data_IF_889677020527
#
_entry.id   IF_889677020527
#
_cell.length_a   1.000
_cell.length_b   1.000
_cell.length_c   1.000
_cell.angle_alpha   90.00
_cell.angle_beta   90.00
_cell.angle_gamma   90.00
#
_symmetry.space_group_name_H-M   'P 1'
#
loop_
_entity.id
_entity.type
_entity.pdbx_description
1 polymer ?
#
# COMPACT_ATOMS: atom_id res chain seq x y z
N UNK A 1 7.48 -4.34 34.17
CA UNK A 1 7.59 -2.97 32.36
C UNK A 1 6.24 -2.59 32.06
N UNK A 2 5.97 -1.73 32.00
CA UNK A 2 4.44 -1.23 31.96
C UNK A 2 3.77 -1.67 30.24
N UNK A 3 2.72 -2.14 30.50
CA UNK A 3 2.12 -2.52 29.13
C UNK A 3 2.43 -1.80 27.73
N UNK A 4 2.42 -0.55 28.03
CA UNK A 4 2.57 0.73 27.14
C UNK A 4 3.90 0.77 26.23
N UNK A 5 4.91 0.26 26.95
CA UNK A 5 6.34 -0.06 26.15
C UNK A 5 6.54 -0.81 25.53
N UNK A 6 5.77 -2.29 25.92
CA UNK A 6 5.47 -3.17 24.95
C UNK A 6 4.90 -3.02 23.98
N UNK A 7 3.55 -2.36 23.85
CA UNK A 7 2.82 -2.25 22.64
C UNK A 7 3.72 -1.64 21.60
N UNK A 8 4.38 -0.13 22.16
CA UNK A 8 5.07 0.65 21.27
C UNK A 8 6.17 -0.26 20.43
N UNK A 9 7.04 -0.38 21.12
CA UNK A 9 7.78 -2.07 19.99
C UNK A 9 7.13 -2.62 19.31
N UNK A 10 6.27 -3.36 19.51
CA UNK A 10 5.36 -4.27 18.60
C UNK A 10 4.87 -3.39 17.25
N UNK A 11 4.27 -2.35 17.53
CA UNK A 11 3.93 -1.05 16.80
C UNK A 11 4.83 -0.95 15.60
N UNK A 12 6.31 -0.83 16.35
CA UNK A 12 7.46 -0.31 15.50
C UNK A 12 8.08 -1.69 15.03
N UNK A 13 7.98 -2.41 15.43
CA UNK A 13 8.18 -3.90 14.77
C UNK A 13 7.57 -4.07 13.59
N UNK A 14 6.19 -3.95 13.73
CA UNK A 14 4.98 -4.09 12.31
C UNK A 14 4.97 -3.19 11.50
N UNK A 15 5.53 -2.05 11.92
CA UNK A 15 5.92 -1.15 10.52
C UNK A 15 6.94 -1.23 10.19
N UNK A 16 8.04 -1.68 10.62
CA UNK A 16 9.49 -1.99 10.54
C UNK A 16 9.11 -3.46 8.99
N UNK A 17 9.18 -4.15 9.61
CA UNK A 17 8.72 -5.38 8.88
C UNK A 17 7.76 -5.24 7.61
N UNK A 18 6.79 -4.81 7.75
CA UNK A 18 5.99 -4.62 6.79
C UNK A 18 6.38 -3.59 5.37
N UNK A 19 6.84 -2.66 6.08
CA UNK A 19 7.35 -1.59 5.56
C UNK A 19 8.98 -2.21 4.55
N UNK A 20 9.51 -2.96 5.29
CA UNK A 20 10.43 -3.53 4.39
C UNK A 20 10.44 -4.66 3.98
N UNK A 21 9.57 -5.77 3.87
CA UNK A 21 8.26 -6.87 3.31
C UNK A 21 7.89 -6.02 1.63
N UNK A 22 7.29 -5.01 1.92
CA UNK A 22 6.45 -4.28 0.78
C UNK A 22 6.82 -3.53 0.08
N UNK A 23 8.01 -2.80 0.91
CA UNK A 23 8.68 -1.57 -0.03
C UNK A 23 9.34 -2.22 -1.86
N UNK A 24 10.00 -3.40 -1.81
CA UNK A 24 10.43 -3.74 -3.48
C UNK A 24 9.00 -3.63 -4.34
N UNK A 25 8.00 -3.78 -3.49
CA UNK A 25 6.62 -4.35 -4.42
C UNK A 25 6.21 -2.73 -5.03
N UNK A 26 6.53 -1.51 -4.23
CA UNK A 26 6.22 -0.42 -4.78
C UNK A 26 7.04 0.33 -5.17
N UNK A 27 8.33 0.11 -4.84
CA UNK A 27 9.43 0.31 -5.84
C UNK A 27 9.84 -0.27 -7.49
N UNK A 28 9.40 -1.72 -7.80
CA UNK A 28 9.06 -1.92 -8.71
C UNK A 28 8.24 -1.20 -9.73
N UNK A 29 7.53 -1.14 -9.30
CA UNK A 29 6.33 -0.33 -9.80
C UNK A 29 6.49 1.63 -10.64
N UNK A 30 7.62 1.75 -9.28
CA UNK A 30 7.40 3.49 -9.05
C UNK A 30 8.74 3.95 -9.95
N UNK A 31 9.73 2.29 -10.33
CA UNK A 31 11.27 2.54 -11.36
C UNK A 31 10.71 2.34 -12.69
N UNK A 32 9.44 1.54 -12.97
CA UNK A 32 8.69 1.16 -14.28
C UNK A 32 8.01 2.92 -14.94
N UNK A 33 7.30 3.20 -14.13
CA UNK A 33 7.27 4.63 -14.41
C UNK A 33 8.03 5.61 -14.36
N UNK A 34 9.09 5.95 -13.77
CA UNK A 34 10.22 6.73 -14.06
C UNK A 34 11.13 6.19 -15.15
N UNK A 35 11.15 4.56 -15.68
CA UNK A 35 11.97 4.07 -17.08
C UNK A 35 11.28 5.06 -18.22
N UNK A 36 9.59 4.86 -18.15
CA UNK A 36 8.77 5.62 -18.96
C UNK A 36 8.89 7.10 -19.22
N UNK A 37 9.51 8.14 -18.06
CA UNK A 37 9.28 9.52 -18.20
C UNK A 37 10.44 9.81 -19.56
N UNK A 38 10.06 10.51 -20.35
CA UNK A 38 11.36 10.94 -21.29
C UNK A 38 12.11 12.13 -20.98
N UNK A 39 13.32 12.10 -21.04
CA UNK A 39 14.17 13.63 -20.21
C UNK A 39 13.72 14.98 -20.83
N UNK A 40 13.21 14.86 -22.03
CA UNK A 40 12.97 16.09 -22.81
C UNK A 40 11.86 16.73 -21.94
N UNK A 41 11.22 16.14 -21.12
CA UNK A 41 9.96 17.15 -20.27
C UNK A 41 10.82 17.64 -18.96
N UNK A 42 12.01 17.00 -18.32
CA UNK A 42 12.87 18.15 -18.08
C UNK A 42 14.04 19.03 -18.45
N UNK A 43 14.26 19.24 -19.62
CA UNK A 43 14.90 20.01 -20.26
C UNK A 43 14.04 21.18 -20.26
N UNK A 44 12.96 20.79 -21.24
CA UNK A 44 11.81 21.75 -21.26
C UNK A 44 11.77 22.96 -20.11
N UNK A 45 11.72 22.04 -18.68
CA UNK A 45 11.18 22.75 -17.59
C UNK A 45 12.59 24.03 -17.27
N UNK A 46 13.81 22.70 -17.58
CA UNK A 46 14.79 23.71 -17.32
C UNK A 46 15.16 25.25 -17.97
N UNK A 47 14.97 24.98 -19.43
CA UNK A 47 14.93 25.89 -20.32
C UNK A 47 13.82 26.79 -19.91
N UNK A 48 12.79 26.55 -19.23
CA UNK A 48 11.89 28.23 -18.23
C UNK A 48 12.26 28.86 -17.09
N UNK A 49 13.30 27.81 -16.72
CA UNK A 49 13.70 28.49 -15.57
C UNK A 49 13.37 27.94 -14.40
N UNK A 50 12.80 26.47 -14.33
CA UNK A 50 12.41 25.41 -13.37
C UNK A 50 13.87 25.22 -12.41
N UNK A 51 13.65 25.44 -11.23
CA UNK A 51 14.64 24.81 -10.34
C UNK A 51 14.01 23.12 -10.19
N UNK A 52 15.87 22.58 -9.86
CA UNK A 52 15.77 20.86 -9.69
C UNK A 52 13.89 20.42 -8.99
N UNK A 53 13.68 21.18 -7.82
CA UNK A 53 12.86 21.02 -6.75
C UNK A 53 11.34 21.03 -7.63
N UNK A 54 11.38 22.65 -7.96
CA UNK A 54 10.25 22.73 -8.70
C UNK A 54 10.33 21.75 -10.02
N UNK A 55 10.88 21.26 -11.00
CA UNK A 55 11.36 20.55 -12.01
C UNK A 55 10.56 18.79 -11.83
N UNK A 56 10.70 18.27 -10.56
CA UNK A 56 10.22 17.26 -9.71
C UNK A 56 9.11 17.39 -9.25
N UNK A 57 8.71 18.33 -8.67
CA UNK A 57 6.98 18.29 -8.49
C UNK A 57 5.54 18.69 -9.20
N UNK A 58 6.01 19.52 -9.92
CA UNK A 58 5.39 20.01 -10.94
C UNK A 58 5.35 19.28 -12.31
N UNK A 59 6.23 18.37 -12.92
CA UNK A 59 6.46 17.86 -13.90
C UNK A 59 7.12 16.33 -13.60
N UNK A 60 7.89 16.01 -13.06
CA UNK A 60 8.18 14.37 -12.81
C UNK A 60 7.29 13.95 -12.01
N UNK A 61 6.85 14.26 -10.68
CA UNK A 61 5.73 13.86 -10.07
C UNK A 61 4.25 13.73 -10.65
N UNK A 62 3.61 14.62 -11.17
CA UNK A 62 2.50 13.99 -11.88
C UNK A 62 2.48 13.49 -12.93
N UNK A 63 3.47 13.35 -13.79
CA UNK A 63 3.71 12.13 -15.09
C UNK A 63 4.39 10.90 -14.40
N UNK A 64 5.05 10.62 -13.52
CA UNK A 64 4.83 9.47 -12.80
C UNK A 64 3.79 8.69 -12.09
N UNK A 65 2.74 9.90 -11.82
CA UNK A 65 1.77 9.73 -10.95
C UNK A 65 1.18 8.13 -10.77
N UNK A 66 0.57 8.09 -12.22
CA UNK A 66 -0.15 6.87 -12.57
C UNK A 66 0.31 5.46 -12.38
N UNK A 67 1.74 5.46 -12.28
CA UNK A 67 2.76 4.46 -12.11
C UNK A 67 2.87 3.94 -10.41
N UNK A 68 2.85 5.06 -9.40
CA UNK A 68 2.79 5.20 -7.95
C UNK A 68 1.87 4.46 -7.40
N UNK A 69 0.32 5.65 -8.36
CA UNK A 69 -0.88 4.70 -7.96
C UNK A 69 -1.00 3.11 -8.04
N UNK A 70 -0.54 3.26 -9.43
CA UNK A 70 -0.03 1.22 -9.47
C UNK A 70 0.00 0.52 -8.32
N UNK A 71 1.75 1.04 -7.98
CA UNK A 71 2.99 0.54 -6.92
C UNK A 71 1.99 0.45 -5.54
N UNK A 72 1.22 1.80 -5.19
CA UNK A 72 0.22 1.77 -4.34
C UNK A 72 -0.63 0.99 -3.48
N UNK A 73 -1.82 0.38 -4.82
CA UNK A 73 -2.55 -0.81 -5.60
C UNK A 73 -2.00 -1.58 -5.03
N UNK A 74 -1.04 -2.04 -5.61
CA UNK A 74 -0.55 -3.45 -5.65
C UNK A 74 -0.22 -3.84 -3.88
N UNK A 75 1.15 -2.59 -3.41
CA UNK A 75 1.40 -2.90 -2.41
C UNK A 75 0.66 -3.19 -0.96
N UNK A 76 -0.58 -2.55 -1.35
CA UNK A 76 -1.84 -2.34 -0.39
C UNK A 76 -2.83 -3.74 -0.50
N UNK A 77 -2.88 -4.42 -1.92
CA UNK A 77 -3.08 -5.37 -1.79
C UNK A 77 -2.96 -6.52 -0.97
N UNK A 78 -1.31 -6.46 -1.41
CA UNK A 78 -0.17 -7.80 -1.23
C UNK A 78 -0.18 -7.41 0.65
N UNK A 79 -0.04 -5.94 0.76
CA UNK A 79 -0.05 -6.09 2.77
C UNK A 79 -1.46 -6.03 3.32
N UNK A 80 -2.78 -5.88 3.04
CA UNK A 80 -3.76 -5.71 4.15
C UNK A 80 -4.39 -7.26 3.77
N UNK A 81 -3.39 -8.27 2.67
CA UNK A 81 -4.34 -9.81 3.00
C UNK A 81 -2.83 -10.54 3.73
N UNK A 82 -1.74 -10.20 3.84
CA UNK A 82 -0.65 -10.61 4.74
C UNK A 82 -0.88 -11.00 5.69
N UNK A 83 -1.26 -12.56 5.92
CA UNK A 83 -1.47 -13.44 7.31
C UNK A 83 0.13 -13.40 7.96
N UNK A 84 0.73 -14.61 7.16
CA UNK A 84 2.49 -15.31 7.43
C UNK A 84 3.04 -14.31 8.77
N UNK A 85 3.59 -13.28 8.26
CA UNK A 85 4.42 -12.38 8.89
C UNK A 85 3.75 -11.19 10.12
N UNK A 86 2.09 -11.08 10.09
CA UNK A 86 1.21 -11.01 11.19
C UNK A 86 1.27 -11.60 12.38
N UNK A 87 1.26 -12.93 11.76
CA UNK A 87 1.04 -14.01 12.84
C UNK A 87 2.05 -14.70 13.48
N UNK A 88 3.05 -14.22 13.20
CA UNK A 88 4.92 -14.42 13.22
C UNK A 88 4.83 -13.10 14.49
N UNK A 89 4.28 -12.38 13.95
CA UNK A 89 4.88 -10.76 15.18
C UNK A 89 3.72 -10.82 16.13
N UNK A 90 3.11 -11.21 16.10
CA UNK A 90 1.60 -10.95 17.09
C UNK A 90 1.86 -11.81 17.80
N UNK A 91 2.47 -12.94 18.24
CA UNK A 91 3.53 -13.69 19.31
C UNK A 91 2.17 -13.59 20.58
N UNK A 92 2.35 -13.35 21.95
CA UNK A 92 1.55 -13.83 23.03
C UNK A 92 1.46 -12.74 23.22
N UNK A 93 1.14 -11.38 22.49
CA UNK A 93 0.44 -10.06 23.13
C UNK A 93 -0.92 -9.60 22.24
N UNK A 94 -1.51 -10.27 21.71
CA UNK A 94 -2.53 -10.61 21.41
C UNK A 94 -3.32 -9.60 20.47
N UNK A 95 -2.49 -8.89 19.43
CA UNK A 95 -2.89 -7.60 18.07
C UNK A 95 -3.24 -8.89 17.35
N UNK A 96 -4.49 -8.97 17.30
CA UNK A 96 -5.14 -9.57 15.86
C UNK A 96 -5.51 -8.52 14.80
N UNK A 97 -4.59 -9.15 13.71
CA UNK A 97 -4.91 -8.24 12.70
C UNK A 97 -5.82 -9.37 12.33
N UNK A 98 -6.78 -8.63 11.14
CA UNK A 98 -7.86 -9.59 10.55
C UNK A 98 -7.47 -10.97 9.76
N UNK A 99 -6.59 -10.93 9.06
CA UNK A 99 -6.85 -12.49 8.64
C UNK A 99 -6.04 -13.17 9.80
N UNK A 100 -4.84 -12.75 10.89
CA UNK A 100 -4.75 -13.71 12.05
C UNK A 100 -6.42 -14.02 13.22
N UNK A 101 -6.93 -12.82 12.91
CA UNK A 101 -8.01 -13.38 13.33
C UNK A 101 -8.84 -14.17 12.87
N UNK A 102 -9.28 -14.40 11.25
CA UNK A 102 -9.61 -15.49 10.61
C UNK A 102 -9.01 -16.56 10.67
N UNK A 103 -7.86 -17.08 11.17
CA UNK A 103 -6.80 -18.02 11.14
C UNK A 103 -6.81 -18.71 12.44
N UNK A 104 -7.62 -17.55 13.36
CA UNK A 104 -7.22 -17.50 15.20
C UNK A 104 -8.60 -18.95 15.13
N UNK A 105 -9.43 -18.02 14.51
CA UNK A 105 -11.02 -18.67 14.49
C UNK A 105 -11.13 -20.15 13.86
N UNK A 106 -10.65 -19.87 12.95
CA UNK A 106 -10.47 -21.56 12.18
C UNK A 106 -9.50 -23.02 13.11
N UNK A 107 -8.59 -22.13 13.41
CA UNK A 107 -7.74 -22.96 14.60
C UNK A 107 -8.53 -23.66 15.43
N UNK A 108 -9.60 -22.68 16.45
CA UNK A 108 -10.61 -23.10 17.29
C UNK A 108 -11.56 -23.72 17.02
N UNK A 109 -12.41 -23.03 16.00
CA UNK A 109 -13.87 -23.29 15.50
C UNK A 109 -13.96 -24.62 14.71
N UNK A 110 -13.17 -24.82 13.51
CA UNK A 110 -12.86 -25.16 12.48
C UNK A 110 -13.44 -24.63 11.31
N UNK A 111 -13.29 -24.66 10.29
CA UNK A 111 -14.04 -24.30 8.94
C UNK A 111 -16.16 -24.61 9.17
N UNK A 112 -16.50 -23.32 10.03
CA UNK A 112 -18.22 -23.51 10.11
C UNK A 112 -18.32 -21.84 9.23
N UNK A 113 -19.67 -21.90 9.23
CA UNK A 113 -20.38 -21.13 7.96
C UNK A 113 -19.75 -19.61 8.65
N UNK A 114 -19.70 -19.18 10.50
CA UNK A 114 -19.32 -17.60 10.73
C UNK A 114 -17.82 -17.23 10.02
N UNK A 115 -16.97 -18.76 10.48
CA UNK A 115 -15.78 -18.43 9.96
C UNK A 115 -15.62 -18.02 8.19
N UNK A 116 -16.18 -18.56 7.72
CA UNK A 116 -16.28 -18.31 5.98
C UNK A 116 -16.98 -16.73 5.55
N UNK A 117 -18.09 -16.48 6.66
CA UNK A 117 -18.41 -15.69 7.05
C UNK A 117 -17.34 -13.95 6.98
N UNK A 118 -16.42 -14.07 8.13
CA UNK A 118 -15.87 -13.08 8.24
C UNK A 118 -14.76 -12.93 7.27
N UNK A 119 -14.49 -14.22 6.45
CA UNK A 119 -13.08 -14.40 5.41
C UNK A 119 -13.47 -13.37 4.27
N UNK A 120 -15.25 -13.73 4.14
CA UNK A 120 -15.72 -13.24 3.06
C UNK A 120 -15.85 -11.69 3.19
N UNK A 121 -16.35 -11.08 4.31
CA UNK A 121 -16.21 -10.07 4.86
C UNK A 121 -15.07 -9.08 5.16
N UNK A 122 -14.28 -10.01 5.20
CA UNK A 122 -12.37 -9.49 4.91
C UNK A 122 -12.04 -9.19 3.41
N UNK A 123 -12.68 -9.90 2.72
CA UNK A 123 -12.28 -9.84 1.32
C UNK A 123 -13.44 -9.01 0.52
N UNK A 124 -14.60 -8.49 1.12
CA UNK A 124 -15.63 -7.55 0.17
C UNK A 124 -15.04 -6.35 0.69
N UNK A 125 -14.63 -6.00 2.17
CA UNK A 125 -13.77 -4.63 2.70
C UNK A 125 -12.30 -4.45 1.59
N UNK A 126 -11.70 -5.24 1.68
CA UNK A 126 -10.30 -5.17 0.72
C UNK A 126 -10.83 -4.77 -0.90
N UNK A 127 -11.50 -5.37 -1.14
CA UNK A 127 -12.30 -5.02 -2.89
C UNK A 127 -12.47 -3.82 -2.80
N UNK A 128 -13.75 -3.10 -1.88
CA UNK A 128 -14.35 -2.01 -1.77
C UNK A 128 -13.13 -0.70 -1.70
N UNK A 129 -11.96 -1.10 -0.83
CA UNK A 129 -11.25 -0.42 -0.55
C UNK A 129 -10.22 0.30 -1.91
N UNK A 130 -10.19 -0.79 -2.58
CA UNK A 130 -9.46 -0.54 -4.04
C UNK A 130 -10.60 -0.20 -4.94
N UNK A 131 -11.53 -0.62 -5.07
CA UNK A 131 -12.59 -0.33 -5.92
C UNK A 131 -12.57 1.56 -5.76
N UNK A 132 -12.76 1.86 -4.53
CA UNK A 132 -12.98 3.31 -4.16
C UNK A 132 -11.85 4.07 -4.62
N UNK A 133 -9.83 3.80 -4.05
CA UNK A 133 -9.03 4.13 -4.45
C UNK A 133 -9.15 4.07 -6.08
N UNK A 134 -9.43 3.12 -6.49
CA UNK A 134 -9.40 3.15 -8.27
C UNK A 134 -10.41 3.96 -9.23
N UNK A 135 -11.48 4.42 -8.36
CA UNK A 135 -12.34 5.25 -8.64
C UNK A 135 -12.33 6.73 -8.34
N UNK A 136 -11.45 7.08 -7.15
CA UNK A 136 -10.81 8.31 -6.92
C UNK A 136 -9.81 9.10 -7.97
N UNK A 137 -8.67 7.91 -7.79
CA UNK A 137 -7.58 8.11 -8.09
C UNK A 137 -7.16 7.64 -9.37
N UNK A 138 -7.74 6.47 -10.26
CA UNK A 138 -7.69 6.00 -11.35
C UNK A 138 -8.33 6.80 -12.03
N UNK A 139 -9.63 7.65 -12.03
CA UNK A 139 -10.25 8.56 -12.74
C UNK A 139 -9.59 9.53 -13.29
N UNK A 140 -9.17 10.06 -12.12
CA UNK A 140 -7.92 11.52 -12.38
C UNK A 140 -7.22 11.53 -13.47
N UNK A 141 -6.56 9.94 -13.40
CA UNK A 141 -5.18 10.03 -14.29
C UNK A 141 -6.39 9.60 -15.54
N UNK A 142 -7.02 8.42 -16.01
CA UNK A 142 -7.59 8.27 -17.00
C UNK A 142 -8.31 9.50 -17.98
N UNK A 143 -8.58 10.26 -17.11
CA UNK A 143 -9.27 11.52 -17.68
C UNK A 143 -8.48 12.62 -18.07
N UNK A 144 -6.82 12.44 -18.18
CA UNK A 144 -5.81 13.24 -18.44
C UNK A 144 -6.01 14.64 -17.45
N UNK A 145 -7.09 15.15 -16.78
CA UNK A 145 -6.83 15.98 -16.18
C UNK A 145 -6.16 16.78 -15.11
N UNK A 146 -5.04 15.87 -14.62
CA UNK A 146 -3.99 16.35 -13.95
C UNK A 146 -2.70 17.16 -15.05
N UNK A 147 -3.25 17.18 -16.47
CA UNK A 147 -2.06 17.74 -16.84
C UNK A 147 -2.16 19.35 -17.32
N UNK A 148 -3.58 19.92 -16.22
CA UNK A 148 -3.72 21.29 -16.68
C UNK A 148 -4.18 21.63 -15.31
#
# INVERSE_FOLDING_TARGET
MSLEVRGLYFLLGFIVTYTTGFLPMMLLSSIVAFRRLEVSYEEAAACLGATGLKRFIYIVLPLIGPGITSGILLTFVLSFNEFITAFLLAGPTGILTAPVKVFDDISHAGMLGFVAAEASILQIISLTIIFVYLKIVGTRYLKGTVFF
#
